data_IF_815608964731
#
_entry.id   IF_815608964731
#
_cell.length_a   1.000
_cell.length_b   1.000
_cell.length_c   1.000
_cell.angle_alpha   90.00
_cell.angle_beta   90.00
_cell.angle_gamma   90.00
#
_symmetry.space_group_name_H-M   'P 1'
#
loop_
_entity.id
_entity.type
_entity.pdbx_description
1 polymer ?
#
# COMPACT_ATOMS: atom_id res chain seq x y z
N UNK A 1 -15.82 -2.02 -13.03
CA UNK A 1 -15.91 -0.95 -13.94
C UNK A 1 -16.48 0.25 -12.96
N UNK A 2 -16.15 1.18 -13.72
CA UNK A 2 -16.17 2.61 -12.78
C UNK A 2 -17.66 3.60 -12.27
N UNK A 3 -17.86 3.47 -11.02
CA UNK A 3 -19.19 4.31 -10.75
C UNK A 3 -19.11 5.57 -10.57
N UNK A 4 -20.08 6.17 -11.50
CA UNK A 4 -20.39 7.50 -11.40
C UNK A 4 -21.04 8.13 -10.32
N UNK A 5 -20.79 9.35 -10.09
CA UNK A 5 -21.08 9.77 -8.80
C UNK A 5 -22.00 11.39 -9.45
N UNK A 6 -23.27 11.47 -8.56
CA UNK A 6 -23.98 12.86 -9.41
C UNK A 6 -23.95 13.52 -8.76
N UNK A 7 -23.59 15.07 -9.30
CA UNK A 7 -23.63 16.12 -8.22
C UNK A 7 -25.11 16.39 -7.96
N UNK A 8 -25.08 16.60 -6.49
CA UNK A 8 -26.59 17.51 -5.64
C UNK A 8 -26.32 18.38 -6.29
N UNK A 9 -27.72 19.16 -6.78
CA UNK A 9 -27.82 20.70 -7.37
C UNK A 9 -27.70 21.45 -5.75
N UNK A 10 -27.49 22.52 -5.77
CA UNK A 10 -26.99 23.44 -4.70
C UNK A 10 -28.69 24.02 -4.67
N UNK A 11 -29.46 24.23 -3.55
CA UNK A 11 -30.43 24.92 -3.09
C UNK A 11 -29.89 26.67 -3.41
N UNK A 12 -30.12 27.27 -4.29
CA UNK A 12 -31.08 28.46 -4.30
C UNK A 12 -31.16 29.19 -5.23
N UNK A 13 -32.41 29.37 -5.30
CA UNK A 13 -33.11 30.66 -6.36
C UNK A 13 -34.80 30.57 -6.33
N UNK A 14 -35.25 31.47 -5.14
CA UNK A 14 -37.16 31.54 -5.28
C UNK A 14 -36.58 32.85 -6.46
N UNK A 15 -37.77 32.88 -7.55
CA UNK A 15 -38.12 33.73 -8.54
C UNK A 15 -39.40 34.00 -7.91
N UNK A 16 -39.03 35.82 -7.38
CA UNK A 16 -40.38 36.36 -7.95
C UNK A 16 -40.91 36.94 -9.30
N UNK A 17 -41.93 36.78 -9.67
CA UNK A 17 -42.33 37.02 -11.28
C UNK A 17 -43.07 38.85 -11.15
N UNK A 18 -42.40 39.73 -12.08
CA UNK A 18 -42.76 40.54 -12.88
C UNK A 18 -42.68 40.44 -14.49
N UNK A 19 -43.79 41.22 -15.25
CA UNK A 19 -43.79 41.05 -16.48
C UNK A 19 -43.27 42.56 -16.84
N UNK A 20 -42.45 42.27 -18.26
CA UNK A 20 -42.59 43.46 -19.03
C UNK A 20 -41.82 43.32 -20.38
N UNK A 21 -41.86 43.89 -21.57
CA UNK A 21 -42.23 42.80 -22.90
C UNK A 21 -40.86 42.80 -23.25
N UNK A 22 -40.91 42.01 -24.73
CA UNK A 22 -39.95 41.80 -26.19
C UNK A 22 -38.55 41.80 -26.48
N UNK A 23 -37.96 40.35 -26.26
CA UNK A 23 -36.86 40.36 -27.53
C UNK A 23 -37.16 39.10 -27.86
N UNK A 24 -36.93 39.11 -28.85
CA UNK A 24 -37.07 37.21 -29.83
C UNK A 24 -35.43 36.95 -29.20
N UNK A 25 -35.41 36.00 -28.28
CA UNK A 25 -33.89 35.15 -27.80
C UNK A 25 -34.55 33.78 -27.94
N UNK A 26 -34.14 33.15 -29.12
CA UNK A 26 -34.10 31.30 -28.35
C UNK A 26 -33.65 30.81 -27.50
N UNK A 27 -34.24 30.49 -26.42
CA UNK A 27 -33.23 29.80 -25.59
C UNK A 27 -32.19 28.54 -26.48
N UNK A 28 -30.67 29.00 -26.14
CA UNK A 28 -29.70 27.89 -26.71
C UNK A 28 -30.16 26.97 -25.63
N UNK A 29 -30.63 25.76 -25.96
CA UNK A 29 -30.37 24.66 -24.93
C UNK A 29 -28.69 24.56 -23.97
N UNK A 30 -29.03 24.89 -22.73
CA UNK A 30 -28.00 24.72 -21.90
C UNK A 30 -27.66 23.12 -22.23
N UNK A 31 -26.40 23.25 -22.63
CA UNK A 31 -25.65 21.46 -23.25
C UNK A 31 -24.64 21.84 -21.54
N UNK A 32 -25.75 20.97 -20.62
CA UNK A 32 -25.21 20.65 -19.35
C UNK A 32 -24.61 19.97 -19.64
N UNK A 33 -22.99 19.87 -19.74
CA UNK A 33 -22.30 18.84 -19.97
C UNK A 33 -21.65 18.08 -18.14
N UNK A 34 -22.18 16.87 -18.32
CA UNK A 34 -22.30 15.86 -17.24
C UNK A 34 -21.06 15.67 -17.41
N UNK A 35 -19.88 16.47 -16.86
CA UNK A 35 -18.78 15.67 -16.80
C UNK A 35 -18.52 14.24 -16.27
N UNK A 36 -17.87 13.62 -16.74
CA UNK A 36 -18.14 12.32 -15.89
C UNK A 36 -16.87 12.06 -15.17
N UNK A 37 -16.95 12.66 -13.98
CA UNK A 37 -15.52 12.39 -13.29
C UNK A 37 -15.08 10.85 -13.18
N UNK A 38 -13.66 10.95 -13.17
CA UNK A 38 -12.97 9.33 -12.20
C UNK A 38 -12.64 9.72 -11.42
N UNK A 39 -12.86 9.27 -10.22
CA UNK A 39 -11.77 8.50 -9.05
C UNK A 39 -11.11 7.47 -8.87
N UNK A 40 -9.38 7.45 -8.32
CA UNK A 40 -9.30 6.15 -8.54
C UNK A 40 -9.54 5.40 -7.55
N UNK A 41 -9.78 4.26 -7.32
CA UNK A 41 -10.16 3.61 -5.92
C UNK A 41 -9.22 2.86 -5.90
N UNK A 42 -8.56 2.19 -4.19
CA UNK A 42 -7.79 0.94 -4.37
C UNK A 42 -8.68 0.79 -2.88
N UNK A 43 -8.16 -1.01 -3.05
CA UNK A 43 -8.64 -1.78 -1.92
C UNK A 43 -7.63 -2.01 -1.06
N UNK A 44 -7.52 -1.79 0.69
CA UNK A 44 -6.75 -2.04 1.77
C UNK A 44 -6.86 -2.90 2.86
N UNK A 45 -6.27 -3.77 2.82
CA UNK A 45 -6.18 -4.54 3.93
C UNK A 45 -4.73 -4.28 5.41
N UNK A 46 -5.49 -3.45 6.43
CA UNK A 46 -4.68 -3.63 7.52
C UNK A 46 -4.99 -4.61 8.40
N UNK A 47 -4.16 -5.08 8.44
CA UNK A 47 -3.34 -6.23 9.68
C UNK A 47 -2.46 -6.05 10.84
N UNK A 48 -2.48 -6.63 11.90
CA UNK A 48 -0.88 -7.18 12.36
C UNK A 48 -0.46 -8.11 12.33
N UNK A 49 -1.26 -9.01 11.33
CA UNK A 49 -0.50 -10.44 10.60
C UNK A 49 0.26 -9.67 9.85
N UNK A 50 1.50 -10.75 9.34
CA UNK A 50 3.00 -10.39 8.54
C UNK A 50 2.15 -11.51 7.30
N UNK A 51 0.99 -11.63 6.63
CA UNK A 51 0.31 -12.29 5.16
C UNK A 51 0.28 -11.80 4.33
N UNK A 52 1.42 -11.42 3.81
CA UNK A 52 1.46 -10.07 2.83
C UNK A 52 1.10 -10.85 1.49
N UNK A 53 1.57 -11.62 1.03
CA UNK A 53 1.16 -13.12 0.33
C UNK A 53 -0.66 -13.35 0.31
N UNK A 54 -1.09 -14.19 1.35
CA UNK A 54 -2.38 -14.09 1.80
C UNK A 54 -3.36 -13.12 1.58
N UNK A 55 -2.63 -11.88 2.29
CA UNK A 55 -3.43 -10.56 2.42
C UNK A 55 -4.08 -10.12 0.90
N UNK A 56 -2.54 -9.92 0.12
CA UNK A 56 -2.60 -9.62 -1.49
C UNK A 56 -3.97 -10.51 -2.53
N UNK A 57 -3.63 -12.47 -2.27
CA UNK A 57 -4.07 -12.90 -3.02
C UNK A 57 -5.89 -12.63 -2.50
N UNK A 58 -6.12 -12.42 -1.47
CA UNK A 58 -7.57 -12.27 -1.07
C UNK A 58 -8.07 -10.95 -1.54
N UNK A 59 -7.30 -9.81 -1.70
CA UNK A 59 -7.61 -8.62 -2.01
C UNK A 59 -7.84 -8.41 -3.18
N UNK A 60 -7.21 -9.36 -4.11
CA UNK A 60 -7.28 -9.63 -5.61
C UNK A 60 -8.40 -10.65 -6.08
N UNK A 61 -8.73 -11.31 -5.21
CA UNK A 61 -10.30 -11.78 -5.09
C UNK A 61 -11.69 -11.24 -5.18
N UNK A 62 -11.63 -10.15 -3.80
CA UNK A 62 -12.07 -9.32 -3.96
C UNK A 62 -12.45 -8.33 -5.02
N UNK A 63 -11.35 -7.82 -5.49
CA UNK A 63 -11.49 -6.88 -7.02
C UNK A 63 -12.03 -7.79 -8.12
N UNK A 64 -11.52 -8.58 -7.92
CA UNK A 64 -12.11 -9.72 -9.52
C UNK A 64 -13.85 -9.86 -8.83
N UNK A 65 -14.21 -10.35 -7.45
CA UNK A 65 -15.44 -10.94 -7.55
C UNK A 65 -16.17 -9.54 -8.21
N UNK A 66 -16.02 -8.17 -7.39
CA UNK A 66 -16.51 -6.64 -7.92
C UNK A 66 -16.73 -6.53 -9.27
N UNK A 67 -15.73 -6.63 -10.17
CA UNK A 67 -15.02 -6.13 -11.34
C UNK A 67 -16.24 -7.54 -12.00
N UNK A 68 -15.74 -8.60 -11.91
CA UNK A 68 -16.56 -9.62 -13.21
C UNK A 68 -18.12 -9.87 -12.49
N UNK A 69 -18.35 -9.25 -11.44
CA UNK A 69 -20.08 -9.39 -10.73
C UNK A 69 -20.46 -10.96 -10.69
N UNK A 70 -19.28 -11.59 -10.02
CA UNK A 70 -19.47 -12.78 -9.34
C UNK A 70 -20.88 -12.96 -8.62
N UNK A 71 -21.61 -13.69 -8.37
CA UNK A 71 -23.01 -13.32 -7.41
C UNK A 71 -22.75 -13.63 -6.35
N UNK A 72 -21.49 -13.44 -5.81
CA UNK A 72 -20.72 -13.82 -4.32
C UNK A 72 -21.22 -12.40 -3.40
N UNK A 73 -21.87 -12.24 -2.91
CA UNK A 73 -21.80 -10.54 -2.06
C UNK A 73 -20.31 -10.16 -1.74
N UNK A 74 -19.90 -9.13 -1.53
CA UNK A 74 -18.94 -8.67 -0.87
C UNK A 74 -18.68 -8.96 0.28
N UNK A 75 -19.75 -8.12 0.86
CA UNK A 75 -19.84 -8.53 3.20
C UNK A 75 -19.09 -9.55 3.37
N UNK A 76 -20.07 -10.75 1.99
CA UNK A 76 -19.41 -12.74 2.74
C UNK A 76 -17.96 -12.39 2.57
N UNK A 77 -17.07 -12.04 1.75
CA UNK A 77 -16.06 -12.00 1.01
C UNK A 77 -15.09 -11.51 2.30
N UNK A 78 -15.78 -10.34 2.78
CA UNK A 78 -14.97 -9.46 3.86
C UNK A 78 -15.35 -9.97 5.15
N UNK A 79 -16.58 -10.31 5.94
CA UNK A 79 -17.13 -10.91 6.86
C UNK A 79 -16.26 -12.51 7.05
N UNK A 80 -15.73 -13.24 5.80
CA UNK A 80 -14.90 -14.34 6.09
C UNK A 80 -13.62 -14.24 6.31
N UNK A 81 -12.91 -13.36 5.80
CA UNK A 81 -11.31 -12.62 6.22
C UNK A 81 -11.32 -12.68 7.55
N UNK A 82 -12.41 -11.83 7.98
CA UNK A 82 -12.50 -11.23 9.45
C UNK A 82 -12.94 -12.29 10.74
N UNK A 83 -13.49 -13.14 10.06
CA UNK A 83 -14.66 -13.70 11.33
C UNK A 83 -14.61 -15.11 11.00
N UNK A 84 -13.79 -15.55 10.01
CA UNK A 84 -13.99 -17.15 9.78
C UNK A 84 -12.20 -17.73 9.24
N UNK A 85 -11.19 -16.94 9.34
CA UNK A 85 -10.19 -17.39 9.94
C UNK A 85 -9.35 -17.25 11.06
N UNK A 86 -9.60 -18.28 11.20
CA UNK A 86 -8.12 -18.80 12.78
C UNK A 86 -7.17 -18.87 12.28
N UNK A 87 -6.05 -17.92 12.87
CA UNK A 87 -4.94 -17.78 12.62
C UNK A 87 -3.99 -18.84 13.70
N UNK A 88 -3.29 -20.08 13.86
CA UNK A 88 -2.73 -20.60 14.56
C UNK A 88 -1.49 -19.74 15.18
N UNK A 89 -1.21 -20.28 16.58
CA UNK A 89 0.01 -19.87 16.86
C UNK A 89 1.07 -20.32 16.09
N UNK A 90 2.66 -19.82 16.20
CA UNK A 90 3.54 -20.13 15.80
C UNK A 90 3.90 -21.58 15.99
N UNK A 91 4.39 -22.15 15.04
CA UNK A 91 4.82 -23.89 15.20
C UNK A 91 3.56 -24.37 14.64
N UNK A 92 2.44 -23.93 14.46
CA UNK A 92 1.11 -24.82 13.87
C UNK A 92 0.84 -25.20 13.57
N UNK A 93 -0.24 -26.09 12.53
CA UNK A 93 -0.32 -26.54 11.23
C UNK A 93 -0.26 -25.53 10.31
N UNK A 94 -0.31 -25.91 9.14
CA UNK A 94 -1.03 -24.94 7.92
C UNK A 94 -2.42 -24.93 7.64
N UNK A 95 -3.10 -23.94 7.42
CA UNK A 95 -4.56 -23.63 7.84
C UNK A 95 -4.57 -23.09 6.41
N UNK A 96 -6.03 -23.99 5.93
CA UNK A 96 -6.73 -23.74 4.45
C UNK A 96 -7.79 -23.24 4.59
N UNK A 97 -8.66 -22.35 3.87
CA UNK A 97 -9.67 -21.83 4.22
C UNK A 97 -10.18 -20.97 2.79
N UNK A 98 -11.03 -20.61 2.52
CA UNK A 98 -11.45 -19.77 1.33
C UNK A 98 -12.77 -18.74 1.70
N UNK A 99 -11.96 -17.27 1.13
CA UNK A 99 -13.30 -16.49 1.32
C UNK A 99 -14.34 -16.30 0.59
N UNK A 100 -14.60 -17.54 -0.63
CA UNK A 100 -15.65 -17.37 -1.28
C UNK A 100 -15.05 -17.20 -2.65
N UNK A 101 -16.38 -17.60 -3.61
CA UNK A 101 -15.91 -17.21 -4.87
C UNK A 101 -14.92 -18.63 -5.69
N UNK A 102 -15.14 -19.86 -4.99
CA UNK A 102 -14.60 -20.82 -5.17
C UNK A 102 -13.09 -21.28 -4.95
N UNK A 103 -11.97 -19.95 -3.95
CA UNK A 103 -11.08 -20.08 -3.97
C UNK A 103 -10.49 -21.24 -3.07
N UNK A 104 -9.23 -20.94 -2.72
CA UNK A 104 -8.00 -21.94 -1.74
C UNK A 104 -6.63 -21.27 -1.37
N UNK A 105 -7.21 -20.60 -0.27
CA UNK A 105 -6.23 -19.62 0.44
C UNK A 105 -5.48 -20.99 1.37
N UNK A 106 -4.28 -20.66 1.54
CA UNK A 106 -3.35 -21.79 2.51
C UNK A 106 -2.32 -20.35 3.27
N UNK A 107 -2.59 -20.69 4.38
CA UNK A 107 -1.69 -19.72 5.49
C UNK A 107 -0.59 -20.79 6.10
N UNK A 108 0.54 -20.25 6.41
CA UNK A 108 1.36 -20.96 7.37
C UNK A 108 1.59 -20.28 8.29
N UNK A 109 1.55 -20.82 9.31
CA UNK A 109 2.08 -19.89 11.00
C UNK A 109 3.93 -19.50 10.58
N UNK A 110 4.49 -18.50 11.33
CA UNK A 110 5.53 -18.63 11.52
C UNK A 110 5.67 -20.22 12.56
N UNK A 111 7.53 -20.83 12.08
CA UNK A 111 7.99 -21.63 12.61
C UNK A 111 7.88 -21.30 14.07
N UNK A 112 8.54 -20.00 14.79
CA UNK A 112 8.59 -19.79 16.23
C UNK A 112 8.39 -18.37 15.77
N UNK A 113 8.02 -17.70 17.25
CA UNK A 113 7.78 -16.44 17.25
C UNK A 113 8.84 -15.06 17.19
N UNK A 114 9.63 -16.04 17.32
CA UNK A 114 10.86 -14.92 17.06
C UNK A 114 11.99 -14.74 15.79
N UNK A 115 11.08 -15.93 14.85
CA UNK A 115 12.31 -15.98 13.81
C UNK A 115 11.73 -14.91 12.53
N UNK A 116 12.04 -14.21 12.00
CA UNK A 116 11.73 -13.17 11.02
C UNK A 116 11.04 -14.73 9.53
N UNK A 117 9.97 -14.45 9.44
CA UNK A 117 9.78 -15.31 8.10
C UNK A 117 9.93 -14.31 6.88
N UNK A 118 10.99 -14.68 5.85
CA UNK A 118 11.54 -13.60 5.05
C UNK A 118 11.10 -14.29 3.29
N UNK A 119 10.84 -15.36 3.29
CA UNK A 119 10.19 -15.89 2.09
C UNK A 119 11.69 -15.77 1.05
N UNK A 120 11.52 -14.73 -0.23
CA UNK A 120 12.27 -14.36 -0.77
C UNK A 120 12.79 -13.07 -0.72
N UNK A 121 12.38 -12.43 0.20
CA UNK A 121 13.11 -11.09 0.52
C UNK A 121 14.44 -11.03 1.10
N UNK A 122 14.94 -11.93 1.28
CA UNK A 122 16.54 -11.53 1.71
C UNK A 122 17.14 -11.74 0.47
N UNK A 123 17.20 -12.85 -0.20
CA UNK A 123 17.63 -13.77 -1.21
C UNK A 123 17.21 -12.86 -2.58
N UNK A 124 16.35 -12.01 -2.54
CA UNK A 124 16.29 -10.62 -3.70
C UNK A 124 17.00 -9.34 -3.12
N UNK A 125 17.39 -9.26 -1.82
CA UNK A 125 18.12 -7.91 -1.60
C UNK A 125 19.59 -8.66 -2.03
N UNK A 126 20.00 -9.74 -1.83
CA UNK A 126 21.59 -10.15 -1.97
C UNK A 126 21.46 -10.14 -4.13
N UNK A 127 20.51 -10.57 -4.51
CA UNK A 127 20.47 -10.46 -6.34
C UNK A 127 20.26 -8.92 -6.41
N UNK A 128 20.13 -7.77 -5.75
CA UNK A 128 19.88 -6.43 -6.26
C UNK A 128 21.00 -5.90 -5.60
N UNK A 129 21.58 -5.92 -4.05
CA UNK A 129 23.13 -5.27 -4.27
C UNK A 129 24.13 -5.93 -4.23
N UNK A 130 23.98 -7.24 -3.88
CA UNK A 130 25.45 -8.09 -4.00
C UNK A 130 25.78 -8.00 -2.62
N UNK A 131 26.67 -9.14 -1.90
CA UNK A 131 27.10 -9.54 -0.86
C UNK A 131 27.91 -8.35 -0.38
N UNK A 132 28.49 -7.77 -0.59
CA UNK A 132 29.20 -6.31 -0.03
C UNK A 132 28.61 -5.12 0.02
N UNK A 133 27.82 -5.21 -0.55
CA UNK A 133 26.80 -4.16 -0.14
C UNK A 133 25.65 -4.17 0.92
N UNK A 134 25.41 -5.57 0.70
CA UNK A 134 24.41 -6.13 1.55
C UNK A 134 25.13 -6.41 2.96
N UNK A 135 26.33 -6.43 3.24
CA UNK A 135 27.48 -6.66 4.69
C UNK A 135 27.10 -4.94 5.02
N UNK A 136 27.63 -4.11 4.27
CA UNK A 136 27.60 -2.74 4.49
C UNK A 136 26.69 -1.94 5.08
N UNK A 137 25.29 -2.25 4.13
CA UNK A 137 23.91 -2.30 4.77
C UNK A 137 24.02 -2.91 6.43
N UNK A 138 24.17 -4.16 6.24
CA UNK A 138 24.07 -4.64 7.69
C UNK A 138 24.98 -4.07 8.78
N UNK A 139 26.33 -3.73 8.69
CA UNK A 139 27.12 -2.67 9.12
C UNK A 139 25.97 -1.98 10.05
N UNK A 140 25.65 -1.13 9.26
CA UNK A 140 25.51 0.73 8.80
C UNK A 140 23.63 0.82 10.00
N UNK A 141 23.21 -1.10 9.78
CA UNK A 141 21.65 -0.89 10.64
C UNK A 141 22.34 -1.43 12.14
N UNK A 142 23.27 -1.68 12.00
CA UNK A 142 23.85 -2.10 13.33
C UNK A 142 24.38 -1.39 14.46
N UNK A 143 24.85 -0.64 13.99
CA UNK A 143 25.39 0.82 14.25
C UNK A 143 24.58 2.28 14.05
N UNK A 144 22.87 1.99 14.01
CA UNK A 144 22.03 2.95 13.86
C UNK A 144 22.23 3.69 12.73
N UNK A 145 22.92 3.37 11.86
CA UNK A 145 22.68 4.43 10.69
C UNK A 145 21.52 4.46 10.03
N UNK A 146 20.94 5.96 9.61
CA UNK A 146 19.74 6.79 8.74
C UNK A 146 20.12 5.76 7.09
N UNK A 147 19.28 5.06 7.17
CA UNK A 147 19.14 3.63 5.70
C UNK A 147 18.04 4.58 4.74
N UNK A 148 18.36 5.12 3.66
CA UNK A 148 17.25 5.17 2.78
C UNK A 148 17.03 4.23 1.23
N UNK A 149 16.52 3.53 1.30
CA UNK A 149 16.45 2.67 0.03
C UNK A 149 15.42 3.29 -0.51
N UNK A 150 15.92 3.96 -2.21
CA UNK A 150 15.31 4.16 -3.12
C UNK A 150 14.88 2.94 -4.21
N UNK A 151 13.98 2.93 -5.09
CA UNK A 151 13.44 2.28 -6.13
C UNK A 151 12.53 3.08 -7.28
N UNK A 152 11.80 2.40 -8.02
CA UNK A 152 10.33 2.59 -8.95
C UNK A 152 9.83 1.43 -8.61
N UNK A 153 10.13 0.89 -7.73
CA UNK A 153 9.31 -0.23 -7.26
C UNK A 153 8.86 0.15 -5.81
N UNK A 154 7.83 -0.43 -5.48
CA UNK A 154 7.54 -0.18 -4.20
C UNK A 154 7.28 -1.64 -4.03
N UNK A 155 7.08 -2.34 -4.02
CA UNK A 155 7.43 -3.89 -3.95
C UNK A 155 8.87 -4.21 -3.56
N UNK A 156 9.72 -3.48 -4.04
CA UNK A 156 10.97 -3.50 -3.77
C UNK A 156 11.82 -2.77 -3.00
N UNK A 157 10.99 -1.53 -2.76
CA UNK A 157 11.33 -1.17 -1.49
C UNK A 157 10.83 -1.86 -0.26
N UNK A 158 9.42 -2.62 -0.03
CA UNK A 158 8.98 -3.07 1.08
C UNK A 158 9.84 -4.39 1.06
N UNK A 159 10.36 -5.08 -0.08
CA UNK A 159 10.64 -6.39 0.43
C UNK A 159 12.32 -5.82 1.27
N UNK A 160 12.97 -4.83 0.68
CA UNK A 160 14.53 -4.66 1.13
C UNK A 160 13.97 -3.89 2.48
N UNK A 161 13.12 -3.61 2.42
CA UNK A 161 13.76 -3.11 4.43
C UNK A 161 13.01 -3.99 5.38
N UNK A 162 12.30 -5.05 4.79
CA UNK A 162 11.65 -6.62 5.12
C UNK A 162 13.29 -7.16 5.64
N UNK A 163 13.90 -7.77 4.32
CA UNK A 163 15.24 -8.01 4.62
C UNK A 163 15.71 -7.71 5.10
N UNK A 164 16.95 -6.50 5.49
CA UNK A 164 17.46 -5.64 6.16
C UNK A 164 16.80 -5.64 7.32
N UNK A 165 15.81 -5.34 8.34
CA UNK A 165 15.41 -5.57 9.32
C UNK A 165 15.18 -7.15 9.56
N UNK A 166 15.43 -8.42 8.81
CA UNK A 166 15.34 -9.54 9.20
C UNK A 166 16.58 -10.32 9.33
N UNK A 167 17.64 -9.24 8.54
CA UNK A 167 19.04 -9.93 8.86
C UNK A 167 19.71 -9.53 10.18
N UNK A 168 18.85 -8.23 10.77
CA UNK A 168 19.33 -8.31 12.58
C UNK A 168 19.14 -9.37 13.21
N UNK A 169 18.28 -10.48 12.86
CA UNK A 169 17.87 -11.32 13.94
C UNK A 169 19.24 -11.77 14.87
N UNK A 170 18.99 -12.03 16.61
CA UNK A 170 18.26 -12.15 17.44
C UNK A 170 17.68 -10.13 17.74
N UNK A 171 18.20 -9.10 16.89
CA UNK A 171 18.13 -8.04 17.81
C UNK A 171 16.64 -7.44 16.79
N UNK A 172 15.93 -6.89 17.46
CA UNK A 172 14.90 -6.00 16.68
C UNK A 172 15.13 -4.76 16.54
N UNK A 173 15.04 -4.02 15.22
CA UNK A 173 14.99 -2.82 14.77
C UNK A 173 13.78 -1.86 15.87
N UNK A 174 14.12 -1.02 16.70
CA UNK A 174 13.51 -0.16 17.42
C UNK A 174 13.03 1.40 17.28
N UNK A 175 13.81 2.20 15.76
CA UNK A 175 13.79 3.67 15.78
C UNK A 175 12.54 3.30 14.41
N UNK A 176 12.78 4.84 13.42
CA UNK A 176 11.78 5.02 12.55
C UNK A 176 11.72 4.26 11.75
N UNK A 177 10.79 3.32 11.06
CA UNK A 177 10.14 2.13 10.12
C UNK A 177 9.22 2.51 9.16
N UNK A 178 9.37 2.84 7.73
CA UNK A 178 8.94 3.23 7.17
C UNK A 178 8.74 2.87 5.41
N UNK A 179 8.60 1.68 5.37
CA UNK A 179 9.19 1.09 4.05
C UNK A 179 8.71 1.26 3.20
N UNK A 180 7.77 2.15 3.10
CA UNK A 180 7.26 3.32 2.06
C UNK A 180 6.60 5.01 2.38
N UNK A 181 7.96 6.03 2.23
CA UNK A 181 7.53 7.23 2.26
C UNK A 181 6.21 8.04 1.86
N UNK A 182 5.32 7.93 1.72
CA UNK A 182 4.03 9.28 1.59
C UNK A 182 4.84 10.45 1.51
N UNK A 183 4.46 10.99 0.13
CA UNK A 183 4.72 12.65 -0.12
C UNK A 183 5.22 13.58 1.18
N UNK A 184 3.70 13.84 1.94
CA UNK A 184 3.34 14.71 3.15
C UNK A 184 4.37 14.55 4.44
N UNK A 185 4.99 12.92 4.29
CA UNK A 185 5.56 12.77 5.45
C UNK A 185 7.54 13.08 5.15
N UNK A 186 7.80 13.60 3.57
CA UNK A 186 9.22 13.91 3.19
C UNK A 186 10.09 14.57 4.36
N UNK A 187 9.65 15.67 5.27
CA UNK A 187 10.26 15.99 6.16
C UNK A 187 10.72 15.33 7.53
N UNK A 188 10.11 13.99 7.50
CA UNK A 188 10.60 12.98 8.61
C UNK A 188 12.05 12.59 7.70
N UNK A 189 12.66 12.83 7.15
CA UNK A 189 14.04 12.72 6.43
C UNK A 189 15.03 13.62 7.41
N UNK A 190 14.13 14.32 7.40
CA UNK A 190 15.71 15.34 8.12
C UNK A 190 15.57 15.00 9.83
N UNK A 191 14.34 14.10 10.24
CA UNK A 191 14.93 13.80 11.52
C UNK A 191 16.43 13.63 12.03
N UNK A 192 16.81 13.92 13.47
CA UNK A 192 17.97 13.46 13.86
C UNK A 192 17.98 11.87 14.20
N UNK A 193 17.22 11.70 14.20
CA UNK A 193 17.26 9.96 14.71
C UNK A 193 17.03 8.78 13.62
N UNK A 194 17.56 7.63 14.17
CA UNK A 194 18.16 6.42 13.42
C UNK A 194 16.57 6.36 12.12
N UNK A 195 16.81 5.91 11.09
CA UNK A 195 15.65 5.43 10.96
C UNK A 195 15.85 4.21 9.23
N UNK A 196 14.64 3.54 9.10
CA UNK A 196 15.03 2.85 7.72
C UNK A 196 13.42 2.74 6.99
N UNK A 197 13.57 3.36 5.71
CA UNK A 197 12.59 4.05 4.98
C UNK A 197 12.92 4.34 3.10
N UNK A 198 12.05 3.34 2.98
CA UNK A 198 12.15 3.48 1.40
C UNK A 198 11.63 4.44 0.58
N UNK A 199 12.08 5.30 -0.80
CA UNK A 199 11.62 6.32 -1.19
C UNK A 199 11.18 5.97 -2.42
N UNK A 200 9.85 6.23 -3.27
CA UNK A 200 10.01 5.93 -4.83
C UNK A 200 10.56 7.05 -5.26
N UNK A 201 10.70 6.33 -6.80
CA UNK A 201 11.66 7.61 -7.58
C UNK A 201 11.19 9.10 -7.82
N UNK A 202 9.40 9.12 -7.51
CA UNK A 202 8.69 9.99 -7.68
C UNK A 202 9.04 11.38 -7.22
N UNK A 203 9.73 11.43 -5.94
CA UNK A 203 9.88 11.92 -4.70
C UNK A 203 11.30 12.19 -4.83
N UNK A 204 12.24 11.85 -5.66
CA UNK A 204 13.69 11.77 -5.76
C UNK A 204 14.11 13.68 -5.79
N UNK A 205 13.19 14.28 -5.97
CA UNK A 205 13.56 15.89 -6.50
C UNK A 205 13.82 16.19 -5.02
N UNK A 206 12.81 15.89 -4.14
CA UNK A 206 12.66 16.37 -3.03
C UNK A 206 12.98 15.68 -1.88
N UNK A 207 14.13 14.57 -2.25
CA UNK A 207 15.71 13.89 -1.33
C UNK A 207 16.38 14.56 -1.72
N UNK A 208 17.17 15.13 -3.22
CA UNK A 208 18.89 15.08 -3.05
C UNK A 208 19.11 16.13 -2.31
N UNK A 209 19.07 16.56 -1.35
CA UNK A 209 19.84 17.41 -0.53
C UNK A 209 20.40 16.95 0.88
N UNK A 210 19.84 15.65 0.71
CA UNK A 210 20.00 14.70 1.98
C UNK A 210 21.46 14.32 2.32
N UNK A 211 22.34 15.68 2.94
CA UNK A 211 24.04 14.58 3.32
C UNK A 211 24.28 13.94 4.02
N UNK A 212 23.53 13.02 5.07
CA UNK A 212 23.80 12.44 6.38
C UNK A 212 23.21 10.52 6.11
N UNK A 213 22.59 10.55 4.72
CA UNK A 213 21.53 9.69 5.07
C UNK A 213 22.79 8.74 4.15
N UNK A 214 22.73 7.15 4.18
CA UNK A 214 23.22 6.21 3.78
C UNK A 214 22.15 5.80 2.43
N UNK A 215 22.57 6.26 1.78
CA UNK A 215 20.90 6.38 -0.21
C UNK A 215 21.74 5.05 -1.02
N UNK A 216 20.64 4.06 -0.40
CA UNK A 216 20.98 2.59 -1.71
C UNK A 216 20.02 2.68 -2.83
N UNK A 217 20.36 2.40 -3.89
CA UNK A 217 19.66 2.37 -4.94
C UNK A 217 19.44 1.25 -5.21
N UNK A 218 18.18 0.35 -5.24
CA UNK A 218 17.73 -0.36 -5.61
C UNK A 218 17.69 -0.06 -7.49
N UNK A 219 18.61 -1.14 -7.98
CA UNK A 219 17.93 -1.38 -9.42
C UNK A 219 16.69 -1.32 -10.31
N UNK A 220 17.04 -0.59 -11.87
CA UNK A 220 15.81 -0.24 -12.45
C UNK A 220 15.04 -1.54 -12.87
#
# INVERSE_FOLDING_TARGET
>A
ETVSITPSKPVDEEEDAVEGETALVRPLPTITHHSIMYAPKCLVLVSRLDYIETFRNCLGIIYTVYIENVGVPLETLVGNIIGCIQVPPPGGPQVRFSIGAGDRQALQPPISPSLPVTHTSVNLLFQQLGIRNVLVLFCAIMTEHKILFHSKSYNRLTEACRALTALMYPFRYNHVYIPLLPAPLVEVLSTPTPFVIGVHSSLKTEVSDMVSISFVILGA
#
